data_IF_296074191097
#
_entry.id   IF_296074191097
#
_cell.length_a   1.000
_cell.length_b   1.000
_cell.length_c   1.000
_cell.angle_alpha   90.00
_cell.angle_beta   90.00
_cell.angle_gamma   90.00
#
_symmetry.space_group_name_H-M   'P 1'
#
loop_
_entity.id
_entity.type
_entity.pdbx_description
1 polymer ?
#
# COMPACT_ATOMS: atom_id res chain seq x y z
N UNK A 1 36.93 -52.06 -14.47
CA UNK A 1 37.91 -50.56 -14.37
C UNK A 1 37.39 -49.68 -14.87
N UNK A 2 35.69 -49.37 -14.86
CA UNK A 2 34.71 -48.02 -14.89
C UNK A 2 34.34 -47.95 -13.49
N UNK A 3 34.36 -48.78 -12.96
CA UNK A 3 33.68 -48.32 -11.53
C UNK A 3 34.10 -47.04 -10.38
N UNK A 4 35.18 -46.71 -10.31
CA UNK A 4 35.79 -46.02 -9.78
C UNK A 4 36.21 -44.60 -10.23
N UNK A 5 35.57 -44.23 -11.12
CA UNK A 5 35.54 -43.16 -11.87
C UNK A 5 34.24 -42.11 -11.81
N UNK A 6 33.46 -42.93 -11.18
CA UNK A 6 31.59 -42.21 -11.17
C UNK A 6 31.75 -41.60 -9.44
N UNK A 7 32.71 -42.20 -8.94
CA UNK A 7 32.63 -41.78 -7.29
C UNK A 7 32.90 -40.72 -6.69
N UNK A 8 34.13 -40.51 -8.08
CA UNK A 8 34.55 -38.76 -7.66
C UNK A 8 33.98 -37.63 -8.00
N UNK A 9 32.71 -37.89 -8.87
CA UNK A 9 32.55 -36.69 -9.49
C UNK A 9 30.61 -36.42 -7.94
N UNK A 10 30.74 -37.34 -7.13
CA UNK A 10 29.44 -36.53 -6.27
C UNK A 10 30.00 -35.44 -5.39
N UNK A 11 31.16 -35.52 -5.06
CA UNK A 11 31.93 -34.60 -4.21
C UNK A 11 31.33 -32.73 -4.55
N UNK A 12 30.84 -32.58 -5.58
CA UNK A 12 30.26 -31.35 -5.86
C UNK A 12 30.20 -30.66 -4.43
N UNK A 13 30.76 -29.35 -4.33
CA UNK A 13 30.22 -28.48 -3.41
C UNK A 13 28.68 -28.34 -2.99
N UNK A 14 28.13 -27.74 -3.94
CA UNK A 14 26.05 -27.67 -3.87
C UNK A 14 25.39 -29.13 -4.05
N UNK A 15 26.60 -30.06 -4.14
CA UNK A 15 25.94 -31.77 -4.54
C UNK A 15 25.78 -32.50 -2.96
N UNK A 16 26.51 -32.24 -1.91
CA UNK A 16 26.91 -32.68 -0.74
C UNK A 16 28.04 -32.10 0.11
N UNK A 17 28.42 -31.71 -0.19
CA UNK A 17 30.13 -30.94 1.03
C UNK A 17 29.77 -29.81 1.64
N UNK A 18 28.77 -28.41 0.70
CA UNK A 18 28.67 -27.45 0.84
C UNK A 18 28.04 -27.24 2.35
N UNK A 19 28.79 -26.31 3.24
CA UNK A 19 27.59 -25.59 4.51
C UNK A 19 26.36 -25.78 4.21
N UNK A 20 25.68 -25.64 4.89
CA UNK A 20 24.45 -24.40 4.79
C UNK A 20 24.66 -23.55 4.70
N UNK A 21 25.23 -22.98 5.48
CA UNK A 21 25.72 -21.11 5.71
C UNK A 21 25.59 -20.39 4.19
N UNK A 22 27.02 -21.05 3.61
CA UNK A 22 27.50 -20.68 2.60
C UNK A 22 26.50 -20.97 1.28
N UNK A 23 25.75 -22.27 1.55
CA UNK A 23 24.35 -22.04 -0.09
C UNK A 23 23.54 -20.94 0.60
N UNK A 24 22.87 -21.17 1.82
CA UNK A 24 22.17 -19.42 1.79
C UNK A 24 22.61 -18.04 1.47
N UNK A 25 24.13 -17.81 1.94
CA UNK A 25 24.91 -16.83 1.11
C UNK A 25 24.72 -16.90 -0.25
N UNK A 26 24.92 -17.91 -1.33
CA UNK A 26 25.10 -18.05 -2.50
C UNK A 26 23.06 -18.07 -2.89
N UNK A 27 22.22 -18.09 -2.05
CA UNK A 27 20.82 -17.98 -2.89
C UNK A 27 20.53 -16.64 -2.37
N UNK A 28 20.87 -15.85 -1.35
CA UNK A 28 21.04 -14.42 -1.07
C UNK A 28 21.79 -13.25 -2.25
N UNK A 29 23.00 -14.23 -2.80
CA UNK A 29 23.54 -13.25 -4.14
C UNK A 29 22.62 -13.71 -5.20
N UNK A 30 21.75 -14.49 -5.60
CA UNK A 30 20.51 -14.59 -6.86
C UNK A 30 20.44 -13.24 -6.97
N UNK A 31 20.64 -12.91 -8.32
CA UNK A 31 19.78 -11.58 -8.71
C UNK A 31 17.71 -11.51 -8.64
N UNK A 32 17.67 -12.64 -9.58
CA UNK A 32 16.25 -12.70 -9.28
C UNK A 32 15.38 -13.99 -8.65
N UNK A 33 14.49 -13.99 -8.14
CA UNK A 33 13.36 -15.05 -7.66
C UNK A 33 13.52 -16.76 -8.14
N UNK A 34 13.53 -16.03 -10.41
CA UNK A 34 13.74 -16.99 -10.69
C UNK A 34 14.95 -17.81 -10.76
N UNK A 35 16.56 -17.41 -10.44
CA UNK A 35 17.81 -17.52 -10.52
C UNK A 35 17.79 -18.23 -8.99
N UNK A 36 17.16 -18.02 -8.27
CA UNK A 36 17.27 -18.54 -6.70
C UNK A 36 16.50 -19.92 -6.57
N UNK A 37 14.84 -20.05 -7.80
CA UNK A 37 14.38 -21.12 -7.56
C UNK A 37 15.33 -22.40 -8.99
N UNK A 38 15.99 -21.98 -10.08
CA UNK A 38 16.79 -22.46 -10.81
C UNK A 38 17.85 -23.33 -9.91
N UNK A 39 18.59 -22.27 -9.13
CA UNK A 39 19.47 -22.90 -8.10
C UNK A 39 19.19 -23.93 -6.81
N UNK A 40 18.26 -23.73 -6.31
CA UNK A 40 17.40 -24.78 -5.40
C UNK A 40 17.36 -25.64 -5.88
N UNK A 41 16.35 -26.28 -7.54
CA UNK A 41 16.05 -27.57 -8.27
C UNK A 41 17.34 -27.75 -8.53
N UNK A 42 18.93 -27.58 -8.64
CA UNK A 42 20.14 -27.71 -9.12
C UNK A 42 20.74 -29.23 -8.58
N UNK A 43 19.87 -29.16 -7.25
CA UNK A 43 20.70 -30.51 -6.08
C UNK A 43 19.27 -30.36 -4.97
N UNK A 44 19.48 -32.28 -4.70
CA UNK A 44 19.10 -32.74 -4.32
C UNK A 44 19.48 -31.84 -2.47
N UNK A 45 20.55 -31.44 -1.80
CA UNK A 45 21.67 -30.38 -1.19
C UNK A 45 20.99 -29.53 -0.87
N UNK A 46 20.96 -28.93 -2.19
CA UNK A 46 20.63 -27.37 -2.16
C UNK A 46 18.62 -27.46 -1.93
N UNK A 47 17.98 -27.98 -2.53
CA UNK A 47 17.06 -28.25 -2.11
C UNK A 47 16.76 -28.39 -0.62
N UNK A 48 17.35 -29.25 0.14
CA UNK A 48 17.34 -29.44 1.93
C UNK A 48 17.45 -28.26 2.47
N UNK A 49 18.75 -28.04 2.32
CA UNK A 49 19.07 -26.13 2.68
C UNK A 49 17.63 -25.69 2.62
N UNK A 50 17.56 -25.11 1.38
CA UNK A 50 16.50 -24.36 0.99
C UNK A 50 14.97 -24.33 1.77
N UNK A 51 14.86 -26.04 1.97
CA UNK A 51 13.69 -25.84 3.30
C UNK A 51 14.03 -25.26 4.53
N UNK A 52 14.76 -25.30 4.48
CA UNK A 52 15.35 -24.73 6.13
C UNK A 52 15.44 -23.13 6.49
N UNK A 53 15.77 -22.72 5.49
CA UNK A 53 16.32 -21.26 4.95
C UNK A 53 15.89 -20.60 3.89
N UNK A 54 14.45 -21.19 3.22
CA UNK A 54 13.98 -20.55 2.09
C UNK A 54 13.60 -18.80 2.51
N UNK A 55 12.98 -18.56 4.06
CA UNK A 55 12.72 -17.04 3.72
C UNK A 55 13.58 -16.20 4.16
N UNK A 56 14.74 -16.41 4.95
CA UNK A 56 16.34 -15.53 4.60
C UNK A 56 16.70 -15.71 3.26
N UNK A 57 16.69 -16.10 2.44
CA UNK A 57 17.17 -16.74 1.10
C UNK A 57 16.15 -15.35 0.27
N UNK A 58 15.19 -15.78 0.18
CA UNK A 58 13.44 -14.99 -0.19
C UNK A 58 13.67 -13.44 -0.17
N UNK A 59 13.91 -12.92 1.09
CA UNK A 59 13.39 -11.80 1.59
C UNK A 59 14.28 -11.07 1.07
N UNK A 60 15.52 -11.21 1.09
CA UNK A 60 16.66 -10.83 0.39
C UNK A 60 16.67 -10.50 -1.02
N UNK A 61 16.26 -11.65 -1.53
CA UNK A 61 15.72 -10.97 -3.17
C UNK A 61 14.55 -10.31 -3.58
N UNK A 62 13.47 -10.61 -2.86
CA UNK A 62 12.70 -9.77 -3.37
C UNK A 62 12.72 -8.38 -2.68
N UNK A 63 13.36 -7.83 -1.92
CA UNK A 63 13.69 -7.01 -1.33
C UNK A 63 14.27 -5.84 -2.55
N UNK A 64 14.52 -6.82 -3.05
CA UNK A 64 15.64 -5.96 -4.44
C UNK A 64 14.36 -6.12 -5.86
N UNK A 65 13.68 -7.34 -6.05
CA UNK A 65 12.81 -7.55 -7.00
C UNK A 65 11.04 -6.58 -7.14
N UNK A 66 10.50 -6.62 -5.76
CA UNK A 66 9.30 -6.38 -5.62
C UNK A 66 9.40 -4.82 -4.90
N UNK A 67 9.02 -4.28 -5.88
CA UNK A 67 8.81 -2.97 -5.13
C UNK A 67 7.72 -2.45 -3.92
N UNK A 68 8.38 -1.91 -2.65
CA UNK A 68 7.63 -1.81 -1.66
C UNK A 68 6.72 -2.87 -0.82
N UNK A 69 7.79 -4.24 -1.11
CA UNK A 69 7.70 -5.67 -0.09
C UNK A 69 7.79 -5.36 1.14
N UNK A 70 8.24 -4.39 1.86
CA UNK A 70 8.10 -4.10 3.33
C UNK A 70 7.15 -3.78 3.40
N UNK A 71 6.60 -3.03 2.98
CA UNK A 71 4.81 -2.68 3.09
C UNK A 71 3.86 -3.55 2.94
N UNK A 72 4.15 -4.27 2.18
CA UNK A 72 3.22 -5.50 2.01
C UNK A 72 3.43 -6.44 2.86
N UNK A 73 4.72 -6.79 3.45
CA UNK A 73 4.91 -7.29 4.95
C UNK A 73 4.10 -6.78 6.33
N UNK A 74 3.95 -5.43 6.11
CA UNK A 74 3.66 -4.70 7.23
C UNK A 74 2.07 -4.89 7.15
N UNK A 75 1.92 -4.88 5.96
CA UNK A 75 0.00 -4.94 5.84
C UNK A 75 -0.40 -6.46 5.65
N UNK A 76 0.55 -7.52 5.25
CA UNK A 76 0.15 -8.95 5.49
C UNK A 76 -0.14 -9.01 7.42
N UNK A 77 1.15 -8.54 8.14
CA UNK A 77 1.42 -8.74 9.66
C UNK A 77 -0.02 -8.09 10.43
N UNK A 78 -0.38 -6.78 9.85
CA UNK A 78 -1.64 -5.85 10.27
C UNK A 78 -2.71 -6.87 10.58
N UNK A 79 -3.10 -7.19 8.84
CA UNK A 79 -3.83 -8.04 8.12
C UNK A 79 -4.21 -8.96 9.48
N UNK A 80 -3.33 -9.97 9.14
CA UNK A 80 -3.20 -11.35 10.72
C UNK A 80 -3.37 -10.88 11.92
N UNK A 81 -3.25 -10.22 12.32
CA UNK A 81 -4.00 -9.41 13.46
C UNK A 81 -5.46 -9.33 13.98
N UNK A 82 -6.16 -8.78 12.50
CA UNK A 82 -7.58 -8.46 12.34
C UNK A 82 -8.28 -9.84 12.40
N UNK A 83 -7.83 -10.96 11.21
CA UNK A 83 -8.29 -11.89 10.59
C UNK A 83 -7.68 -12.51 12.21
N UNK A 84 -6.99 -12.98 12.76
CA UNK A 84 -7.16 -13.62 13.80
C UNK A 84 -7.71 -13.46 15.36
N UNK A 85 -8.27 -11.84 15.43
CA UNK A 85 -9.30 -11.12 16.45
C UNK A 85 -10.34 -11.50 16.05
N UNK A 86 -10.71 -11.34 14.78
CA UNK A 86 -12.03 -11.57 14.47
C UNK A 86 -12.45 -13.61 14.59
N UNK A 87 -11.14 -14.32 14.14
CA UNK A 87 -11.68 -15.74 14.43
C UNK A 87 -12.26 -16.01 15.51
N UNK A 88 -11.03 -15.36 16.78
CA UNK A 88 -11.38 -15.58 17.63
C UNK A 88 -12.35 -15.09 18.46
N UNK A 89 -13.64 -14.31 17.83
CA UNK A 89 -14.42 -13.57 17.59
C UNK A 89 -14.57 -12.52 18.86
N UNK A 90 -13.24 -11.94 19.10
CA UNK A 90 -12.21 -10.71 19.62
C UNK A 90 -12.53 -9.54 18.96
N UNK A 91 -12.51 -8.30 19.57
CA UNK A 91 -12.44 -6.83 18.78
C UNK A 91 -10.77 -7.22 18.42
N UNK A 92 -10.61 -6.44 16.95
CA UNK A 92 -9.12 -6.41 16.81
C UNK A 92 -8.83 -5.41 17.58
N UNK A 93 -6.71 -5.51 17.75
CA UNK A 93 -6.26 -4.36 18.78
C UNK A 93 -6.33 -3.23 18.24
N UNK A 94 -6.49 -2.28 19.18
CA UNK A 94 -6.94 -0.71 19.29
C UNK A 94 -5.34 -0.33 18.92
N UNK A 95 -5.06 1.21 18.31
CA UNK A 95 -4.01 1.85 18.92
C UNK A 95 -2.81 0.96 18.02
N UNK A 96 -3.04 -0.35 17.64
CA UNK A 96 -1.41 -0.74 16.63
C UNK A 96 -0.67 0.31 15.67
N UNK A 97 0.27 0.51 16.01
CA UNK A 97 1.25 1.07 15.38
C UNK A 97 2.42 0.49 14.63
N UNK A 98 1.70 0.16 12.99
CA UNK A 98 2.59 -0.33 11.99
C UNK A 98 4.09 -0.39 12.25
N UNK A 99 4.38 0.44 12.79
CA UNK A 99 6.04 0.14 12.84
C UNK A 99 6.64 -0.81 13.95
N UNK A 100 5.66 -1.25 14.41
CA UNK A 100 6.18 -2.17 15.55
C UNK A 100 6.30 -3.37 14.89
N UNK A 101 5.77 -3.45 13.78
CA UNK A 101 5.82 -4.70 12.89
C UNK A 101 6.78 -4.89 11.34
N UNK A 102 7.51 -3.54 11.78
CA UNK A 102 8.64 -3.06 10.57
C UNK A 102 9.95 -4.14 11.51
N UNK A 103 9.94 -4.67 12.58
CA UNK A 103 10.95 -4.70 13.10
C UNK A 103 11.96 -5.31 12.61
N UNK A 104 13.91 -5.96 12.93
CA UNK A 104 14.57 -6.66 12.72
C UNK A 104 14.51 -8.11 12.13
N UNK A 105 13.77 -8.71 12.83
CA UNK A 105 12.53 -9.70 13.01
C UNK A 105 12.85 -10.93 11.40
N UNK A 106 13.28 -11.65 10.95
CA UNK A 106 13.78 -12.26 9.61
C UNK A 106 12.38 -12.75 9.14
N UNK A 107 11.23 -12.36 8.55
CA UNK A 107 10.03 -12.47 8.19
C UNK A 107 9.67 -14.34 8.17
N UNK A 108 8.99 -14.98 8.38
CA UNK A 108 8.60 -16.31 8.28
C UNK A 108 8.08 -16.59 7.15
N UNK A 109 8.58 -17.84 6.90
CA UNK A 109 7.48 -18.04 5.29
C UNK A 109 6.73 -18.02 4.99
N UNK A 110 5.86 -18.31 5.72
CA UNK A 110 3.98 -17.80 6.10
C UNK A 110 3.96 -16.32 5.50
N UNK A 111 4.31 -15.26 6.33
CA UNK A 111 4.61 -13.70 6.42
C UNK A 111 5.02 -13.97 4.77
N UNK A 112 6.05 -14.45 4.34
CA UNK A 112 6.54 -13.85 2.60
C UNK A 112 5.17 -14.14 1.64
N UNK A 113 5.13 -15.72 2.20
CA UNK A 113 3.48 -16.06 1.21
C UNK A 113 2.59 -15.17 1.15
N UNK A 114 1.95 -14.44 2.42
CA UNK A 114 0.86 -13.62 2.40
C UNK A 114 1.49 -12.07 1.94
N UNK A 115 2.74 -11.46 2.09
CA UNK A 115 3.35 -11.03 1.52
C UNK A 115 2.81 -10.36 -0.02
N UNK A 116 3.42 -11.60 -0.58
CA UNK A 116 3.40 -12.17 -1.57
C UNK A 116 2.33 -12.44 -2.80
N UNK A 117 1.14 -12.77 -1.88
CA UNK A 117 -0.21 -13.03 -2.42
C UNK A 117 -0.27 -11.25 -2.26
N UNK A 118 -0.25 -10.32 -1.48
CA UNK A 118 -0.92 -8.58 -1.75
C UNK A 118 -0.20 -8.38 -2.71
N UNK A 119 1.18 -8.64 -2.90
CA UNK A 119 1.60 -7.99 -4.45
C UNK A 119 0.94 -8.73 -5.63
N UNK A 120 0.67 -9.87 -5.61
CA UNK A 120 -0.16 -10.50 -6.32
C UNK A 120 -1.62 -9.89 -7.18
N UNK A 121 -2.28 -9.59 -5.98
CA UNK A 121 -3.45 -8.83 -5.58
C UNK A 121 -3.26 -7.67 -5.92
N UNK A 122 -2.09 -6.64 -5.75
CA UNK A 122 -1.99 -4.86 -6.24
C UNK A 122 -1.50 -5.56 -7.53
N UNK A 123 -1.04 -5.94 -8.33
CA UNK A 123 -0.21 -6.19 -10.04
C UNK A 123 -1.83 -6.65 -10.28
N UNK A 124 -2.44 -7.31 -10.20
CA UNK A 124 -3.82 -7.57 -10.59
C UNK A 124 -4.64 -6.64 -10.73
N UNK A 125 -4.86 -5.71 -9.54
CA UNK A 125 -5.43 -4.30 -9.45
C UNK A 125 -5.21 -3.50 -10.65
N UNK A 126 -3.80 -3.15 -10.34
CA UNK A 126 -2.68 -2.58 -11.52
C UNK A 126 -3.17 -3.08 -12.99
N UNK A 127 -3.05 -3.93 -13.32
CA UNK A 127 -3.58 -4.25 -14.57
C UNK A 127 -5.52 -3.94 -14.64
N UNK A 128 -6.24 -4.65 -13.70
CA UNK A 128 -7.63 -3.84 -14.11
C UNK A 128 -7.99 -2.74 -14.47
N UNK A 129 -7.10 -2.01 -13.51
CA UNK A 129 -7.06 -0.04 -13.27
C UNK A 129 -6.97 0.47 -14.78
N UNK A 130 -5.66 -0.26 -15.62
CA UNK A 130 -5.28 0.01 -17.14
C UNK A 130 -6.48 -0.96 -17.97
N UNK A 131 -6.94 -2.07 -17.51
CA UNK A 131 -8.20 -1.98 -18.52
C UNK A 131 -9.67 -1.56 -18.49
N UNK A 132 -9.57 -0.66 -17.57
CA UNK A 132 -11.12 -0.02 -16.86
C UNK A 132 -10.81 1.76 -17.37
N UNK A 133 -9.69 2.08 -17.80
CA UNK A 133 -9.34 3.36 -18.44
C UNK A 133 -9.63 4.56 -17.55
N UNK A 134 -9.21 4.18 -16.11
CA UNK A 134 -9.52 4.63 -14.59
C UNK A 134 -7.97 5.84 -14.86
N UNK A 135 -8.68 6.97 -14.58
CA UNK A 135 -7.49 8.04 -14.65
C UNK A 135 -6.89 8.05 -13.07
N UNK A 136 -5.51 7.46 -13.09
CA UNK A 136 -5.02 7.59 -11.98
C UNK A 136 -4.64 9.40 -11.33
N UNK A 137 -4.69 8.92 -10.04
CA UNK A 137 -4.19 10.58 -9.40
C UNK A 137 -3.27 10.92 -10.62
N UNK A 138 -2.87 11.73 -11.06
CA UNK A 138 -1.87 12.00 -12.06
C UNK A 138 -1.31 13.92 -11.71
N UNK A 139 -0.61 14.16 -11.34
CA UNK A 139 0.41 15.70 -10.97
C UNK A 139 -0.35 16.54 -11.77
N UNK A 140 -1.36 16.40 -12.85
CA UNK A 140 -1.98 16.79 -13.73
C UNK A 140 -3.36 17.25 -13.63
N UNK A 141 -3.86 16.95 -11.81
CA UNK A 141 -5.59 17.30 -12.31
C UNK A 141 -5.30 19.00 -12.83
N UNK A 142 -6.13 19.04 -14.01
CA UNK A 142 -7.11 19.85 -13.91
C UNK A 142 -8.66 20.38 -13.41
N UNK A 143 -8.38 21.16 -12.18
CA UNK A 143 -9.34 21.81 -11.51
C UNK A 143 -10.67 21.40 -12.98
N UNK A 144 -11.83 20.78 -12.56
CA UNK A 144 -12.88 21.53 -13.37
C UNK A 144 -13.08 23.10 -13.33
N UNK A 145 -12.52 23.11 -14.83
CA UNK A 145 -13.05 25.20 -15.19
C UNK A 145 -11.73 26.02 -15.84
N UNK A 146 -10.95 25.41 -15.39
CA UNK A 146 -9.65 25.96 -16.77
C UNK A 146 -9.15 25.44 -17.85
N UNK A 147 -9.84 26.33 -18.39
CA UNK A 147 -9.63 25.75 -19.90
C UNK A 147 -8.02 26.75 -20.01
N UNK A 148 -7.07 26.27 -20.38
CA UNK A 148 -5.72 27.19 -20.85
C UNK A 148 -5.41 25.71 -21.51
N UNK A 149 -5.71 26.70 -23.20
CA UNK A 149 -4.87 25.31 -24.06
C UNK A 149 -3.44 25.26 -24.51
N UNK A 150 -2.44 25.97 -23.41
CA UNK A 150 -0.97 25.91 -23.20
C UNK A 150 -0.38 25.08 -22.48
N UNK A 151 -0.88 24.30 -21.95
CA UNK A 151 0.06 23.10 -21.36
C UNK A 151 0.39 22.00 -21.94
N UNK A 152 1.90 21.25 -22.30
CA UNK A 152 1.57 20.05 -23.32
C UNK A 152 0.67 18.78 -22.64
N UNK A 153 -0.21 18.70 -23.16
CA UNK A 153 -0.86 17.60 -23.22
C UNK A 153 -0.59 16.17 -22.90
N UNK A 154 0.31 15.38 -21.72
CA UNK A 154 -0.09 14.25 -21.53
C UNK A 154 -1.02 13.97 -21.29
N UNK A 155 -2.70 14.27 -21.52
CA UNK A 155 -3.62 14.15 -21.68
C UNK A 155 -3.74 12.59 -22.77
N UNK A 156 -3.05 11.57 -23.00
CA UNK A 156 -2.74 10.57 -23.46
C UNK A 156 -4.34 9.81 -22.51
N UNK A 157 -5.42 9.74 -22.96
CA UNK A 157 -6.16 9.11 -22.93
C UNK A 157 -7.73 8.43 -23.66
N UNK A 158 -7.74 9.72 -24.90
CA UNK A 158 -8.60 9.19 -26.21
C UNK A 158 -7.71 9.66 -27.03
N UNK A 159 -7.19 8.52 -27.56
CA UNK A 159 -6.61 7.85 -29.13
C UNK A 159 -7.81 8.18 -29.87
N UNK A 160 -8.38 8.68 -30.73
CA UNK A 160 -9.74 8.68 -31.10
C UNK A 160 -9.10 8.38 -32.74
N UNK A 161 -8.61 7.21 -33.16
CA UNK A 161 -8.07 7.07 -34.83
C UNK A 161 -8.94 7.58 -35.53
N UNK A 162 -8.28 7.53 -36.84
CA UNK A 162 -9.10 8.49 -38.20
C UNK A 162 -10.97 7.94 -38.41
N UNK A 163 -11.18 6.92 -37.68
CA UNK A 163 -11.93 6.00 -37.86
C UNK A 163 -13.16 6.30 -36.21
N UNK A 164 -12.55 6.94 -35.63
CA UNK A 164 -13.46 7.37 -35.08
C UNK A 164 -13.49 6.40 -33.58
N UNK A 165 -12.52 5.64 -33.71
CA UNK A 165 -12.00 4.28 -32.76
C UNK A 165 -11.33 4.68 -31.38
N UNK A 166 -12.34 4.73 -30.14
CA UNK A 166 -11.28 4.81 -29.40
C UNK A 166 -10.28 3.81 -28.57
N UNK A 167 -8.84 4.22 -28.86
CA UNK A 167 -7.69 3.00 -28.59
C UNK A 167 -7.74 3.23 -27.23
N UNK A 168 -7.45 2.33 -26.14
CA UNK A 168 -7.16 2.20 -24.77
C UNK A 168 -6.23 2.41 -25.15
N UNK A 169 -5.76 3.53 -24.42
CA UNK A 169 -4.30 3.96 -23.73
C UNK A 169 -3.56 3.54 -22.33
N UNK A 170 -2.60 3.08 -21.89
CA UNK A 170 -1.93 2.43 -20.75
C UNK A 170 -2.36 3.88 -19.88
N UNK A 171 -2.95 3.95 -18.85
CA UNK A 171 -2.88 5.16 -17.75
C UNK A 171 -1.17 5.43 -17.92
N UNK A 172 -0.09 5.54 -18.50
CA UNK A 172 0.96 6.06 -18.55
C UNK A 172 1.85 5.78 -19.71
N UNK A 173 2.45 5.78 -20.03
CA UNK A 173 3.82 5.56 -20.95
C UNK A 173 4.73 4.36 -21.20
N UNK A 174 4.96 3.47 -21.93
CA UNK A 174 5.11 1.95 -21.64
C UNK A 174 6.27 2.05 -20.33
N UNK A 175 7.11 3.21 -20.66
CA UNK A 175 9.12 3.54 -19.86
C UNK A 175 8.44 3.89 -18.72
N UNK A 176 7.01 4.23 -17.98
CA UNK A 176 6.62 4.82 -17.19
C UNK A 176 5.31 3.89 -15.99
N UNK A 177 5.22 2.85 -16.72
CA UNK A 177 4.11 2.02 -16.65
C UNK A 177 4.29 0.91 -15.04
N UNK A 178 5.89 0.98 -15.10
CA UNK A 178 6.22 -0.15 -14.12
C UNK A 178 6.32 0.62 -12.92
N UNK A 179 6.59 2.75 -13.12
CA UNK A 179 6.39 3.16 -11.77
C UNK A 179 5.21 3.20 -12.01
N UNK A 180 4.35 3.57 -12.55
CA UNK A 180 2.51 3.48 -12.07
C UNK A 180 2.27 2.42 -11.13
N UNK A 181 2.65 1.02 -11.37
CA UNK A 181 2.17 0.09 -11.45
C UNK A 181 2.93 -0.25 -9.73
N UNK A 182 4.13 0.54 -9.68
CA UNK A 182 4.62 0.51 -8.38
C UNK A 182 3.77 0.91 -7.01
N UNK A 183 3.14 2.37 -7.59
CA UNK A 183 3.04 3.19 -6.96
C UNK A 183 1.24 2.67 -6.59
N UNK A 184 0.54 2.30 -7.61
CA UNK A 184 -0.39 1.35 -7.26
C UNK A 184 -0.23 -0.04 -6.27
N UNK A 185 0.72 -0.17 -6.10
CA UNK A 185 1.20 -1.11 -5.31
C UNK A 185 1.08 -0.64 -3.68
N UNK A 186 2.09 0.56 -3.69
CA UNK A 186 2.38 1.41 -2.70
C UNK A 186 1.00 1.63 -1.82
N UNK A 187 0.34 2.12 -2.75
CA UNK A 187 -1.29 2.67 -2.68
C UNK A 187 -2.71 1.02 -1.59
N UNK A 188 -2.31 0.39 -2.42
CA UNK A 188 -3.06 -1.20 -1.99
C UNK A 188 -2.90 -1.15 -0.48
N UNK A 189 -1.18 -1.30 -0.32
CA UNK A 189 -0.71 -2.00 0.69
C UNK A 189 -0.79 -0.77 1.71
N UNK A 190 -0.83 0.51 1.46
CA UNK A 190 -0.93 1.30 2.57
C UNK A 190 -2.47 1.51 2.93
N UNK A 191 -3.39 0.92 2.22
CA UNK A 191 -4.76 0.96 2.23
C UNK A 191 -5.27 0.22 3.38
N UNK A 192 -4.52 -0.99 3.02
CA UNK A 192 -4.67 -2.45 3.84
C UNK A 192 -4.11 -2.33 5.05
N UNK A 193 -3.07 -1.56 5.42
CA UNK A 193 -2.47 -1.37 6.49
C UNK A 193 -3.29 -0.49 7.45
N UNK A 194 -3.79 0.87 6.66
CA UNK A 194 -4.67 1.78 7.78
C UNK A 194 -6.17 0.83 7.50
N UNK A 195 -6.74 0.50 7.07
CA UNK A 195 -7.66 -0.17 7.43
C UNK A 195 -8.03 -1.51 8.63
N UNK A 196 -6.54 -1.83 8.63
CA UNK A 196 -6.28 -2.99 9.46
C UNK A 196 -5.86 -2.54 10.87
N UNK A 197 -5.30 -1.41 10.90
CA UNK A 197 -4.74 -0.41 11.52
C UNK A 197 -5.99 -0.02 12.38
N UNK A 198 -7.27 0.55 11.86
CA UNK A 198 -8.21 0.97 12.12
C UNK A 198 -9.72 0.23 12.28
N UNK A 199 -9.07 -0.71 12.00
CA UNK A 199 -10.32 -2.60 12.46
C UNK A 199 -10.66 -2.54 13.83
N UNK A 200 -9.96 -2.38 15.11
CA UNK A 200 -10.58 -2.64 15.82
C UNK A 200 -11.48 -0.83 16.44
N UNK A 201 -10.69 -0.02 15.99
CA UNK A 201 -11.14 1.14 16.22
C UNK A 201 -12.49 1.71 16.14
N UNK A 202 -13.17 1.52 14.42
CA UNK A 202 -14.44 1.24 14.33
C UNK A 202 -15.15 0.00 14.26
N UNK A 203 -14.68 -1.02 14.73
CA UNK A 203 -15.77 -2.03 15.08
C UNK A 203 -16.07 -1.94 15.97
N UNK A 204 -15.34 -1.51 17.12
CA UNK A 204 -15.74 -1.24 18.62
C UNK A 204 -17.29 -0.90 19.11
N UNK A 205 -17.62 -0.14 18.30
CA UNK A 205 -19.51 0.43 18.21
C UNK A 205 -20.02 -0.48 17.99
N UNK A 206 -19.90 -1.32 16.86
CA UNK A 206 -20.66 -2.46 16.35
C UNK A 206 -20.69 -3.54 17.46
N UNK A 207 -19.60 -3.50 18.32
CA UNK A 207 -19.58 -5.09 18.90
C UNK A 207 -20.17 -4.46 20.00
N UNK A 208 -19.44 -3.39 20.73
CA UNK A 208 -20.93 -2.84 21.89
C UNK A 208 -22.30 -2.39 21.32
N UNK A 209 -22.78 -2.09 20.48
CA UNK A 209 -24.21 -1.70 20.19
C UNK A 209 -24.71 -3.22 20.00
N UNK A 210 -24.22 -4.27 19.61
CA UNK A 210 -24.70 -5.42 19.52
C UNK A 210 -24.82 -6.29 20.91
N UNK A 211 -24.82 -5.95 22.38
CA UNK A 211 -24.65 -6.29 23.55
C UNK A 211 -25.42 -4.87 23.99
N UNK A 212 -26.23 -4.20 23.53
CA UNK A 212 -26.68 -2.84 24.06
C UNK A 212 -28.33 -2.62 24.33
N UNK A 213 -28.86 -2.86 25.37
CA UNK A 213 -30.18 -3.04 25.90
C UNK A 213 -30.99 -2.46 24.97
N UNK A 214 -31.01 -1.59 24.37
CA UNK A 214 -31.85 -0.46 23.50
C UNK A 214 -31.68 -1.18 21.97
N UNK A 215 -33.16 -1.48 21.47
CA UNK A 215 -33.13 -2.28 20.07
C UNK A 215 -32.97 -1.11 19.29
N UNK A 216 -33.08 -0.16 19.35
CA UNK A 216 -32.54 0.98 18.11
C UNK A 216 -30.88 1.06 18.05
N UNK A 217 -30.27 1.10 19.22
CA UNK A 217 -28.97 0.84 18.88
C UNK A 217 -28.41 -0.47 18.58
N UNK A 218 -29.30 -1.36 19.31
CA UNK A 218 -29.10 -2.92 17.92
C UNK A 218 -29.24 -2.75 16.55
N UNK A 219 -30.08 -1.75 16.10
CA UNK A 219 -30.08 -1.99 14.63
C UNK A 219 -28.39 -1.68 13.60
N UNK A 220 -27.81 -0.82 14.83
CA UNK A 220 -26.75 -1.03 14.23
C UNK A 220 -25.79 -1.83 13.64
N UNK A 221 -26.48 -2.96 14.02
CA UNK A 221 -25.45 -4.94 13.75
C UNK A 221 -26.50 -5.09 12.46
N UNK A 222 -27.28 -4.39 12.18
CA UNK A 222 -28.13 -5.04 10.80
C UNK A 222 -27.90 -4.32 9.63
N UNK A 223 -27.47 -5.20 8.40
CA UNK A 223 -27.85 -4.89 6.86
C UNK A 223 -28.33 -4.07 6.67
N UNK A 224 -28.01 -2.71 6.10
CA UNK A 224 -29.15 -1.76 5.46
C UNK A 224 -30.51 -1.01 6.62
N UNK A 225 -30.27 -1.25 7.58
CA UNK A 225 -31.45 -0.41 8.43
C UNK A 225 -31.05 0.85 8.33
N UNK A 226 -31.72 1.51 8.29
CA UNK A 226 -31.53 3.03 8.55
C UNK A 226 -31.52 3.66 9.80
N UNK A 227 -30.84 4.33 10.19
CA UNK A 227 -30.18 4.66 11.23
C UNK A 227 -30.61 5.64 12.07
N UNK A 228 -31.61 5.36 13.31
CA UNK A 228 -32.79 6.70 13.73
C UNK A 228 -31.56 7.25 14.99
N UNK A 229 -32.17 8.56 15.39
CA UNK A 229 -31.17 9.17 16.19
C UNK A 229 -30.54 9.12 17.43
N UNK A 230 -31.08 8.19 18.40
CA UNK A 230 -30.50 7.46 19.10
C UNK A 230 -29.26 6.18 18.65
N UNK A 231 -29.69 5.50 17.54
CA UNK A 231 -28.30 5.11 17.45
C UNK A 231 -26.72 5.82 16.31
N UNK A 232 -27.22 7.16 15.96
CA UNK A 232 -26.08 8.28 15.73
C UNK A 232 -25.57 8.96 16.95
N UNK A 233 -26.76 9.07 18.17
CA UNK A 233 -26.17 9.16 18.99
C UNK A 233 -24.95 8.37 19.81
N UNK A 234 -25.46 7.47 19.83
CA UNK A 234 -24.73 5.89 20.15
C UNK A 234 -23.14 6.03 19.55
N UNK A 235 -23.29 6.29 18.29
CA UNK A 235 -22.02 6.05 17.17
C UNK A 235 -21.53 7.17 17.58
N UNK A 236 -22.04 8.92 17.89
CA UNK A 236 -21.09 9.81 18.27
C UNK A 236 -20.16 9.60 19.32
N UNK A 237 -20.94 9.29 20.53
CA UNK A 237 -20.14 8.97 21.50
C UNK A 237 -19.07 8.08 21.61
N UNK A 238 -18.21 7.80 20.25
CA UNK A 238 -16.84 7.12 20.17
C UNK A 238 -16.28 8.41 19.50
N UNK A 239 -15.00 8.28 19.80
CA UNK A 239 -14.43 9.43 19.15
C UNK A 239 -13.92 9.14 18.24
N UNK A 240 -14.15 7.96 17.42
CA UNK A 240 -13.61 7.70 15.94
C UNK A 240 -14.75 8.11 14.77
N UNK A 241 -16.26 8.48 15.77
CA UNK A 241 -17.24 9.05 14.85
C UNK A 241 -17.31 10.37 15.17
N UNK A 242 -17.27 10.88 16.05
CA UNK A 242 -16.95 12.46 16.39
C UNK A 242 -15.71 13.25 15.87
N UNK A 243 -16.58 13.66 14.42
CA UNK A 243 -15.41 14.37 14.16
C UNK A 243 -15.16 16.14 14.91
N UNK A 244 -16.39 16.21 16.42
CA UNK A 244 -15.85 17.45 16.95
C UNK A 244 -14.79 16.84 18.23
N UNK A 245 -14.58 15.51 18.24
CA UNK A 245 -13.77 15.06 19.81
C UNK A 245 -12.48 15.99 19.47
N UNK A 246 -12.11 16.12 20.98
CA UNK A 246 -11.16 17.14 21.43
C UNK A 246 -9.68 15.93 20.61
N UNK A 247 -9.18 17.05 20.21
CA UNK A 247 -7.79 16.26 19.80
C UNK A 247 -6.84 15.61 20.52
N UNK A 248 -7.31 15.16 21.74
CA UNK A 248 -6.09 14.73 22.99
C UNK A 248 -7.04 12.90 22.63
N UNK A 249 -8.23 12.96 21.95
CA UNK A 249 -8.92 12.07 22.11
C UNK A 249 -8.91 11.13 20.43
N UNK A 250 -8.55 12.40 19.68
CA UNK A 250 -8.55 12.23 18.20
C UNK A 250 -7.20 11.68 18.36
N UNK A 251 -5.92 12.15 18.92
CA UNK A 251 -4.79 11.95 18.91
C UNK A 251 -4.77 10.13 19.36
N UNK A 252 -5.09 10.45 20.55
CA UNK A 252 -4.97 8.84 21.33
C UNK A 252 -5.57 7.58 20.03
N UNK A 253 -6.20 7.44 19.06
CA UNK A 253 -6.49 6.47 18.33
C UNK A 253 -5.99 6.83 17.21
N UNK A 254 -5.58 7.78 16.59
CA UNK A 254 -4.71 8.44 15.31
C UNK A 254 -3.39 8.11 15.00
N UNK A 255 -2.94 9.04 16.17
CA UNK A 255 -1.47 9.44 16.45
C UNK A 255 -0.46 8.38 16.00
N UNK A 256 -0.79 6.67 16.52
CA UNK A 256 0.22 5.58 16.29
C UNK A 256 -0.03 5.46 14.84
N UNK A 257 -0.48 5.51 13.96
CA UNK A 257 -1.00 5.48 12.63
C UNK A 257 -0.40 6.76 11.83
N UNK A 258 -0.64 7.51 12.83
CA UNK A 258 -0.33 9.14 11.55
C UNK A 258 1.14 9.25 11.13
N UNK A 259 2.16 8.94 12.96
CA UNK A 259 3.40 9.24 12.84
C UNK A 259 3.81 7.80 11.97
N UNK A 260 3.22 7.07 12.05
CA UNK A 260 4.33 5.83 11.06
C UNK A 260 3.89 6.23 9.51
N UNK A 261 2.31 6.90 8.96
CA UNK A 261 2.31 7.14 8.11
C UNK A 261 3.73 8.03 7.45
N UNK A 262 2.97 8.97 8.08
CA UNK A 262 3.89 10.39 7.84
C UNK A 262 5.49 9.95 7.63
N UNK A 263 6.16 8.77 8.62
CA UNK A 263 7.38 8.24 8.53
C UNK A 263 7.70 7.66 7.49
N UNK A 264 6.77 6.76 6.88
CA UNK A 264 6.50 5.93 5.75
C UNK A 264 7.07 7.15 4.76
N UNK A 265 6.02 7.95 4.40
CA UNK A 265 5.81 8.75 2.97
C UNK A 265 7.24 9.84 3.28
N UNK A 266 7.83 10.14 4.37
CA UNK A 266 8.71 11.43 4.67
C UNK A 266 9.81 10.59 4.47
N UNK A 267 10.23 9.14 4.64
CA UNK A 267 11.28 8.21 4.69
C UNK A 267 11.92 7.94 2.82
N UNK A 268 10.52 8.04 1.82
CA UNK A 268 10.68 7.90 0.81
C UNK A 268 11.64 9.07 0.19
N UNK A 269 13.02 9.18 0.27
CA UNK A 269 14.18 10.30 -0.61
C UNK A 269 13.88 10.53 -1.48
N UNK A 270 12.94 9.20 -2.30
CA UNK A 270 13.23 9.39 -3.85
C UNK A 270 11.70 10.32 -4.12
N UNK A 271 10.87 9.92 -3.45
CA UNK A 271 9.88 10.36 -3.77
C UNK A 271 9.45 12.41 -3.17
N UNK A 272 10.61 12.41 -2.59
CA UNK A 272 10.82 13.77 -1.19
C UNK A 272 11.56 14.29 -2.98
N UNK A 273 12.77 14.11 -3.10
CA UNK A 273 13.56 14.65 -4.35
C UNK A 273 12.67 15.31 -4.88
N UNK A 274 11.54 14.24 -5.91
CA UNK A 274 11.01 14.03 -6.93
C UNK A 274 9.54 15.18 -6.72
N UNK A 275 9.30 15.58 -5.75
CA UNK A 275 8.59 16.98 -5.26
C UNK A 275 9.21 17.96 -5.50
N UNK A 276 10.38 17.55 -4.50
CA UNK A 276 10.84 19.32 -4.40
C UNK A 276 11.38 19.83 -5.70
N UNK A 277 11.88 19.04 -6.49
CA UNK A 277 12.16 19.24 -7.65
C UNK A 277 11.01 19.71 -8.60
N UNK A 278 9.75 19.08 -8.45
CA UNK A 278 8.30 19.80 -9.23
C UNK A 278 8.26 21.56 -8.50
N UNK A 279 8.38 21.48 -7.35
CA UNK A 279 8.64 22.82 -6.76
C UNK A 279 9.51 23.72 -7.19
N UNK A 280 10.61 23.54 -6.92
CA UNK A 280 11.35 24.09 -7.74
C UNK A 280 11.59 25.04 -9.26
N UNK A 281 11.04 23.88 -10.54
CA UNK A 281 10.44 23.98 -11.56
C UNK A 281 9.10 24.62 -11.52
N UNK A 282 8.27 25.04 -10.84
CA UNK A 282 6.96 25.04 -10.90
C UNK A 282 6.06 24.75 -11.96
N UNK A 283 6.32 23.17 -11.57
CA UNK A 283 5.36 22.38 -12.40
C UNK A 283 4.50 21.38 -11.76
N UNK A 284 3.14 21.20 -12.75
CA UNK A 284 2.04 19.78 -12.56
C UNK A 284 1.29 20.64 -10.89
N UNK A 285 1.37 19.89 -9.92
CA UNK A 285 0.66 20.58 -8.87
C UNK A 285 1.19 21.71 -8.07
N UNK A 286 2.90 21.66 -8.05
CA UNK A 286 3.16 22.82 -7.57
C UNK A 286 3.07 24.36 -8.00
N UNK A 287 3.13 23.99 -9.55
CA UNK A 287 2.62 25.62 -10.31
C UNK A 287 1.24 26.12 -9.29
N UNK A 288 0.53 25.38 -9.24
CA UNK A 288 -0.74 26.10 -8.51
C UNK A 288 -0.32 26.42 -7.04
N UNK A 289 0.33 26.12 -6.39
CA UNK A 289 0.90 26.68 -4.93
C UNK A 289 1.46 27.69 -5.68
N UNK A 290 2.54 28.03 -6.75
CA UNK A 290 3.09 29.09 -6.82
C UNK A 290 2.37 30.11 -7.35
N UNK A 291 1.72 29.85 -7.72
CA UNK A 291 0.47 31.06 -8.86
C UNK A 291 -0.26 31.39 -7.76
N UNK A 292 -1.24 30.84 -6.90
CA UNK A 292 -1.55 31.23 -5.60
C UNK A 292 -0.94 31.82 -4.83
N UNK A 293 0.44 31.35 -4.19
CA UNK A 293 1.20 32.28 -3.52
C UNK A 293 1.69 33.70 -3.35
N UNK A 294 1.05 34.38 -4.43
CA UNK A 294 1.09 35.72 -5.04
C UNK A 294 -0.50 36.35 -4.65
N UNK A 295 -1.50 35.57 -4.63
CA UNK A 295 -2.71 35.85 -4.12
C UNK A 295 -3.13 35.59 -3.02
N UNK A 296 -2.93 37.46 -1.85
CA UNK A 296 -2.74 36.86 -0.31
C UNK A 296 -4.25 36.57 -0.46
N UNK A 297 -5.59 36.25 -1.02
CA UNK A 297 -6.75 35.57 -0.46
C UNK A 297 -6.71 34.27 -0.62
N UNK A 298 -6.03 33.62 -1.50
CA UNK A 298 -6.01 32.25 -1.62
C UNK A 298 -4.97 31.29 -1.44
N UNK A 299 -3.73 31.55 0.24
CA UNK A 299 -3.42 30.96 0.38
C UNK A 299 -2.97 29.09 0.38
N UNK A 300 -2.06 28.67 -0.01
CA UNK A 300 -1.99 27.81 0.29
C UNK A 300 -2.26 27.25 1.35
N UNK A 301 -3.66 26.10 1.62
CA UNK A 301 -3.86 25.36 2.80
C UNK A 301 -2.82 24.47 3.56
N UNK A 302 -1.82 24.10 2.74
CA UNK A 302 -0.94 23.22 3.31
C UNK A 302 0.24 24.43 3.72
N UNK A 303 0.69 24.98 3.27
CA UNK A 303 1.59 26.42 3.59
C UNK A 303 1.83 26.68 4.82
N UNK A 304 0.78 26.27 6.26
CA UNK A 304 0.63 26.27 7.97
C UNK A 304 1.14 25.04 8.04
N UNK A 305 1.43 24.24 7.44
CA UNK A 305 2.43 22.59 8.16
C UNK A 305 3.58 23.03 7.78
N UNK A 306 4.11 23.92 7.56
CA UNK A 306 5.59 24.09 7.14
C UNK A 306 6.05 24.17 8.71
N UNK A 307 7.57 23.57 9.46
CA UNK A 307 8.29 23.87 9.88
C UNK A 307 8.43 22.81 11.60
N UNK A 308 7.59 21.79 11.05
CA UNK A 308 7.55 20.48 12.17
C UNK A 308 8.62 19.66 11.57
N UNK A 309 9.71 19.41 12.31
CA UNK A 309 11.15 18.92 12.33
C UNK A 309 11.76 19.41 10.81
N UNK A 310 11.25 20.49 10.13
CA UNK A 310 12.02 20.70 9.54
C UNK A 310 11.49 20.13 7.70
N UNK A 311 10.44 19.68 7.77
CA UNK A 311 9.58 19.29 6.80
C UNK A 311 9.64 20.54 5.98
N UNK A 312 9.21 20.29 4.49
CA UNK A 312 9.63 21.58 3.55
C UNK A 312 8.03 21.60 2.90
N UNK A 313 7.77 22.44 2.62
CA UNK A 313 6.43 23.02 1.77
C UNK A 313 5.84 21.37 0.78
N UNK A 314 7.27 21.34 0.21
CA UNK A 314 7.03 20.04 -1.13
C UNK A 314 6.78 18.97 0.44
N UNK A 315 7.08 18.34 1.09
CA UNK A 315 7.02 17.30 2.11
C UNK A 315 5.32 17.40 2.33
N UNK A 316 4.77 18.70 2.81
CA UNK A 316 3.28 18.28 3.13
C UNK A 316 2.39 18.08 1.82
N UNK A 317 2.67 18.65 0.50
CA UNK A 317 2.27 18.22 -0.73
C UNK A 317 2.76 16.59 -1.00
N UNK A 318 3.68 15.84 -0.35
CA UNK A 318 3.89 14.83 -1.02
C UNK A 318 3.00 13.51 0.35
N UNK A 319 2.76 14.32 1.00
CA UNK A 319 1.58 13.44 2.47
C UNK A 319 0.16 13.53 2.08
N UNK A 320 0.11 14.44 1.25
CA UNK A 320 -1.27 14.78 0.73
C UNK A 320 -1.76 13.88 -0.50
N UNK A 321 -0.56 13.83 -1.38
CA UNK A 321 -0.89 13.44 -2.69
C UNK A 321 -0.50 11.81 -1.97
N UNK A 322 -0.21 11.12 -1.01
CA UNK A 322 0.22 9.94 -0.96
C UNK A 322 -1.24 9.39 -0.30
N UNK A 323 -2.29 10.05 0.02
CA UNK A 323 -3.14 9.94 1.19
C UNK A 323 -4.28 10.21 -0.59
N UNK A 324 -4.40 11.45 -1.13
CA UNK A 324 -5.12 11.07 -2.35
C UNK A 324 -5.17 9.68 -3.30
N UNK A 325 -3.87 9.08 -3.70
CA UNK A 325 -3.71 7.78 -4.17
C UNK A 325 -4.56 6.71 -3.12
N UNK A 326 -4.55 6.82 -2.08
CA UNK A 326 -4.91 5.83 -1.35
C UNK A 326 -6.62 5.76 -1.43
N UNK A 327 -7.21 7.28 -1.40
CA UNK A 327 -9.06 7.27 -1.69
C UNK A 327 -8.87 6.90 -2.96
N UNK A 328 -8.42 7.14 -3.85
CA UNK A 328 -8.55 7.00 -5.41
C UNK A 328 -9.11 5.21 -5.37
N UNK A 329 -7.46 5.08 -4.26
CA UNK A 329 -7.64 3.80 -4.25
C UNK A 329 -8.87 2.73 -4.14
N UNK A 330 -9.52 3.02 -2.93
CA UNK A 330 -10.94 3.01 -2.05
C UNK A 330 -12.27 3.01 -3.32
N UNK A 331 -12.01 4.38 -3.61
CA UNK A 331 -13.19 4.81 -4.59
C UNK A 331 -13.46 3.85 -5.81
N UNK A 332 -12.24 3.37 -6.22
CA UNK A 332 -11.89 2.37 -7.49
C UNK A 332 -12.33 1.17 -7.30
N UNK A 333 -12.20 0.77 -6.38
CA UNK A 333 -12.84 -1.05 -5.73
C UNK A 333 -14.35 -0.43 -5.32
N UNK A 334 -14.68 0.61 -5.00
CA UNK A 334 -16.15 0.80 -5.20
C UNK A 334 -16.96 -0.14 -5.72
N UNK A 335 -16.73 0.47 -7.27
CA UNK A 335 -17.59 -0.40 -8.03
C UNK A 335 -17.91 -1.83 -8.26
N UNK A 336 -16.57 -2.85 -7.45
CA UNK A 336 -16.56 -4.33 -7.10
C UNK A 336 -17.49 -4.68 -6.30
N UNK A 337 -17.91 -3.80 -5.21
CA UNK A 337 -18.69 -4.19 -4.00
C UNK A 337 -20.00 -4.11 -4.04
N UNK A 338 -21.02 -3.58 -5.11
CA UNK A 338 -22.31 -3.24 -5.31
C UNK A 338 -22.42 -4.14 -6.26
N UNK A 339 -23.54 -5.25 -6.24
CA UNK A 339 -23.91 -5.96 -6.94
C UNK A 339 -24.69 -5.42 -8.19
N UNK A 340 -24.55 -5.33 -8.92
CA UNK A 340 -25.06 -4.81 -10.38
C UNK A 340 -26.84 -4.93 -10.02
N UNK A 341 -27.36 -3.47 -10.22
CA UNK A 341 -28.55 -3.70 -9.78
C UNK A 341 -29.67 -4.99 -10.70
N UNK A 342 -29.96 -5.62 -10.43
CA UNK A 342 -30.58 -7.12 -11.62
C UNK A 342 -31.19 -6.32 -12.47
N UNK A 343 -30.61 -6.53 -14.03
CA UNK A 343 -31.33 -6.03 -14.99
C UNK A 343 -33.06 -6.67 -15.48
#
# INVERSE_FOLDING_TARGET
MQAATQEKARNGFLAGTGPPELIVRIFQSCDSTRDLLALVSASRNTYCVWQAYAAPALWRVWRREIPYVQNALVAARMTHLVVDAERRGELPPKGISPAHLEGPEQPMLAELKAAFNLHRLSHALAEAFCQRDVVYPSGKYHLPGGMSNDTPLDTYNIDVDMSGKKHRMPPEPPDRVIQWMARVSQAVFRVLTVGAALAGTYWEPILVANAHPDPEVRLLTTEGAELEAKAWDFLLSFAAYDLEAPLEAQDALFAPLVEWFLADILGDQQGRKAMAARFEKGVGRAKLCLDRGEDENWPCPLATVIGIDGSSHADAHLVVWELMKMVWMVEQLRPWNSPEPAA
#
